data_IF_470928218578
#
_entry.id   IF_470928218578
#
_cell.length_a   1.000
_cell.length_b   1.000
_cell.length_c   1.000
_cell.angle_alpha   90.00
_cell.angle_beta   90.00
_cell.angle_gamma   90.00
#
_symmetry.space_group_name_H-M   'P 1'
#
loop_
_entity.id
_entity.type
_entity.pdbx_description
1 polymer ?
#
# COMPACT_ATOMS: atom_id res chain seq x y z
N UNK A 1 -5.13 44.75 -16.06
CA UNK A 1 -3.86 44.14 -15.86
C UNK A 1 -4.12 43.61 -14.21
N UNK A 2 -3.85 42.14 -13.87
CA UNK A 2 -4.42 41.92 -12.73
C UNK A 2 -3.30 42.44 -11.10
N UNK A 3 -3.85 43.32 -10.43
CA UNK A 3 -3.61 43.84 -9.36
C UNK A 3 -2.29 42.50 -8.41
N UNK A 4 -0.84 43.08 -8.22
CA UNK A 4 -0.23 41.62 -7.59
C UNK A 4 -0.45 41.13 -6.68
N UNK A 5 -1.43 41.78 -5.51
CA UNK A 5 -2.21 40.84 -4.53
C UNK A 5 -3.16 39.88 -4.80
N UNK A 6 -3.53 40.43 -6.25
CA UNK A 6 -4.84 39.45 -6.84
C UNK A 6 -4.07 38.40 -7.53
N UNK A 7 -3.08 38.48 -7.87
CA UNK A 7 -2.06 37.20 -8.71
C UNK A 7 -2.77 35.63 -8.30
N UNK A 8 -1.89 35.08 -7.26
CA UNK A 8 -2.49 33.89 -6.53
C UNK A 8 -4.00 33.20 -7.21
N UNK A 9 -4.69 34.36 -6.43
CA UNK A 9 -6.22 33.83 -6.98
C UNK A 9 -6.77 33.66 -8.49
N UNK A 10 -6.02 34.54 -9.09
CA UNK A 10 -6.22 34.47 -10.38
C UNK A 10 -5.32 33.41 -11.67
N UNK A 11 -4.22 33.06 -10.65
CA UNK A 11 -3.07 31.71 -11.47
C UNK A 11 -4.39 30.31 -10.86
N UNK A 12 -5.30 30.56 -9.69
CA UNK A 12 -6.07 29.17 -9.45
C UNK A 12 -6.88 29.09 -10.36
N UNK A 13 -7.97 30.31 -10.70
CA UNK A 13 -8.81 30.31 -11.65
C UNK A 13 -8.31 29.75 -12.93
N UNK A 14 -7.09 30.38 -12.96
CA UNK A 14 -6.70 30.52 -14.62
C UNK A 14 -6.29 28.77 -14.73
N UNK A 15 -6.22 28.04 -13.87
CA UNK A 15 -5.36 26.63 -14.03
C UNK A 15 -6.30 25.89 -13.72
N UNK A 16 -7.86 26.25 -12.84
CA UNK A 16 -8.63 25.53 -13.16
C UNK A 16 -9.60 25.48 -13.94
N UNK A 17 -10.12 26.59 -14.92
CA UNK A 17 -10.65 26.89 -15.90
C UNK A 17 -9.70 26.16 -17.25
N UNK A 18 -8.26 25.93 -17.34
CA UNK A 18 -7.74 24.96 -18.69
C UNK A 18 -7.68 23.77 -18.00
N UNK A 19 -7.90 23.07 -16.87
CA UNK A 19 -8.05 21.78 -16.37
C UNK A 19 -9.64 21.16 -16.46
N UNK A 20 -10.37 22.34 -16.59
CA UNK A 20 -11.64 21.85 -17.05
C UNK A 20 -11.74 21.67 -18.59
N UNK A 21 -11.40 22.61 -19.35
CA UNK A 21 -11.32 22.75 -20.76
C UNK A 21 -10.37 21.25 -21.46
N UNK A 22 -9.72 20.76 -20.42
CA UNK A 22 -8.54 19.76 -21.18
C UNK A 22 -9.48 18.23 -21.01
N UNK A 23 -10.43 18.57 -19.82
CA UNK A 23 -11.44 16.89 -19.48
C UNK A 23 -11.68 16.70 -21.08
N UNK A 24 -11.74 15.45 -21.23
CA UNK A 24 -12.11 14.44 -22.20
C UNK A 24 -13.58 14.38 -22.27
N UNK A 25 -14.42 14.60 -23.28
CA UNK A 25 -15.92 14.81 -23.18
C UNK A 25 -16.73 13.05 -23.70
N UNK A 26 -15.33 12.05 -23.95
CA UNK A 26 -15.93 11.04 -24.44
C UNK A 26 -17.32 10.26 -23.96
N UNK A 27 -17.18 10.48 -22.41
CA UNK A 27 -18.23 9.64 -21.19
C UNK A 27 -18.85 10.78 -20.15
N UNK A 28 -20.19 11.43 -20.38
CA UNK A 28 -20.36 12.28 -19.28
C UNK A 28 -20.41 11.81 -17.85
N UNK A 29 -20.87 10.60 -17.71
CA UNK A 29 -20.67 10.37 -16.20
C UNK A 29 -19.02 10.44 -15.90
N UNK A 30 -18.16 10.45 -16.51
CA UNK A 30 -16.32 10.51 -16.27
C UNK A 30 -16.27 12.52 -16.57
N UNK A 31 -17.09 12.45 -17.51
CA UNK A 31 -16.82 14.21 -17.45
C UNK A 31 -17.20 14.47 -15.74
N UNK A 32 -18.31 14.28 -15.31
CA UNK A 32 -19.41 14.71 -13.89
C UNK A 32 -17.99 14.73 -13.06
N UNK A 33 -17.59 13.42 -12.44
CA UNK A 33 -16.50 12.58 -11.62
C UNK A 33 -15.24 13.48 -11.70
N UNK A 34 -14.75 13.88 -13.02
CA UNK A 34 -13.72 14.41 -13.24
C UNK A 34 -13.27 16.06 -12.77
N UNK A 35 -15.04 16.70 -13.09
CA UNK A 35 -14.50 18.31 -12.81
C UNK A 35 -15.27 18.17 -11.91
N UNK A 36 -15.95 17.15 -10.61
CA UNK A 36 -16.30 17.11 -9.15
C UNK A 36 -14.77 17.37 -8.71
N UNK A 37 -13.51 16.37 -9.07
CA UNK A 37 -12.62 16.26 -8.68
C UNK A 37 -11.63 17.59 -8.79
N UNK A 38 -11.84 18.08 -9.89
CA UNK A 38 -10.91 19.79 -10.16
C UNK A 38 -11.61 20.34 -9.34
N UNK A 39 -12.79 20.74 -8.29
CA UNK A 39 -13.83 21.23 -7.94
C UNK A 39 -12.93 20.72 -6.31
N UNK A 40 -13.12 19.87 -5.92
CA UNK A 40 -12.75 18.99 -4.70
C UNK A 40 -10.83 19.70 -4.52
N UNK A 41 -10.25 19.82 -5.74
CA UNK A 41 -8.71 20.17 -5.68
C UNK A 41 -8.97 21.76 -5.51
N UNK A 42 -9.34 22.65 -6.20
CA UNK A 42 -9.57 24.03 -5.70
C UNK A 42 -10.26 24.34 -4.07
N UNK A 43 -11.22 23.68 -3.98
CA UNK A 43 -11.41 23.79 -2.39
C UNK A 43 -10.42 23.46 -1.74
N UNK A 44 -10.20 22.03 -1.52
CA UNK A 44 -9.19 21.57 -0.24
C UNK A 44 -7.90 21.63 -0.33
N UNK A 45 -7.78 22.19 -1.87
CA UNK A 45 -6.28 22.52 -1.55
C UNK A 45 -5.86 23.68 -2.32
N UNK A 46 -6.17 24.46 -3.28
CA UNK A 46 -5.80 25.66 -3.84
C UNK A 46 -6.29 26.56 -3.31
N UNK A 47 -7.29 26.58 -2.41
CA UNK A 47 -8.04 27.93 -1.75
C UNK A 47 -7.49 27.60 -0.27
N UNK A 48 -7.47 26.71 -0.09
CA UNK A 48 -6.75 26.72 1.37
C UNK A 48 -5.32 27.07 1.59
N UNK A 49 -4.15 26.84 0.86
CA UNK A 49 -3.26 26.72 0.61
C UNK A 49 -3.13 28.60 0.08
N UNK A 50 -4.54 29.18 0.21
CA UNK A 50 -4.02 30.65 0.00
C UNK A 50 -5.14 31.44 1.17
N UNK A 51 -5.18 30.14 2.48
CA UNK A 51 -5.64 31.15 3.95
C UNK A 51 -7.78 31.08 3.30
N UNK A 52 -7.54 30.45 2.53
CA UNK A 52 -9.31 30.10 2.41
C UNK A 52 -10.35 29.14 2.53
N UNK A 53 -10.43 28.91 3.41
CA UNK A 53 -10.95 27.33 3.96
C UNK A 53 -13.03 27.87 3.46
N UNK A 54 -13.27 27.05 2.83
CA UNK A 54 -14.55 26.90 2.34
C UNK A 54 -15.15 25.64 3.08
N UNK A 55 -16.07 26.51 4.28
CA UNK A 55 -17.41 25.15 5.18
C UNK A 55 -18.36 25.27 4.28
N UNK A 56 -18.90 24.16 3.76
CA UNK A 56 -19.88 23.24 3.17
C UNK A 56 -21.17 23.36 4.13
N UNK A 57 -22.17 23.73 3.79
CA UNK A 57 -23.45 24.30 4.37
C UNK A 57 -25.06 23.64 3.66
N UNK A 58 -25.55 22.45 4.81
CA UNK A 58 -26.42 21.90 3.91
C UNK A 58 -27.57 23.19 3.65
N UNK A 59 -27.99 22.69 2.24
CA UNK A 59 -29.12 23.56 1.86
C UNK A 59 -28.75 24.87 1.56
N UNK A 60 -27.48 25.17 1.70
CA UNK A 60 -26.89 26.70 1.97
C UNK A 60 -25.75 27.02 0.96
N UNK A 61 -25.45 27.97 0.49
CA UNK A 61 -24.05 28.41 -0.27
C UNK A 61 -23.10 28.08 0.89
N UNK A 62 -21.86 27.50 0.86
CA UNK A 62 -20.54 27.29 1.47
C UNK A 62 -20.21 28.95 2.07
N UNK A 63 -19.80 29.04 3.59
CA UNK A 63 -18.88 29.64 4.27
C UNK A 63 -18.02 30.23 3.43
N UNK A 64 -17.37 31.51 3.44
CA UNK A 64 -15.76 31.82 3.22
C UNK A 64 -15.05 32.09 4.31
N UNK A 65 -14.26 31.68 4.99
CA UNK A 65 -13.60 31.50 6.49
C UNK A 65 -11.87 31.54 6.30
N UNK A 66 -11.37 32.17 7.08
CA UNK A 66 -9.48 32.11 6.59
C UNK A 66 -9.69 30.52 7.38
N UNK A 67 -8.75 30.11 6.81
CA UNK A 67 -7.92 29.18 7.73
C UNK A 67 -7.19 29.55 8.91
N UNK A 68 -7.72 28.53 10.05
CA UNK A 68 -7.31 29.30 11.47
C UNK A 68 -5.95 27.68 11.53
N UNK A 69 -5.37 27.97 12.86
CA UNK A 69 -4.24 26.98 12.77
C UNK A 69 -4.55 25.32 13.56
N UNK A 70 -5.89 25.39 13.88
CA UNK A 70 -6.44 24.44 13.83
C UNK A 70 -6.62 23.30 12.79
N UNK A 71 -7.32 24.33 11.85
CA UNK A 71 -7.76 23.62 10.49
C UNK A 71 -6.30 23.20 10.23
N UNK A 72 -5.68 23.47 10.23
CA UNK A 72 -4.11 23.42 9.78
C UNK A 72 -3.36 22.01 10.32
N UNK A 73 -3.27 21.64 11.44
CA UNK A 73 -3.58 21.09 12.39
C UNK A 73 -4.10 19.68 12.52
N UNK A 74 -5.41 19.77 12.19
CA UNK A 74 -6.12 18.77 11.46
C UNK A 74 -5.92 17.92 10.23
N UNK A 75 -5.89 18.91 9.82
CA UNK A 75 -5.07 18.46 7.82
C UNK A 75 -3.79 17.66 8.12
N UNK A 76 -3.02 18.10 8.93
CA UNK A 76 -1.33 17.43 9.13
C UNK A 76 -1.80 16.20 9.76
N UNK A 77 -2.51 16.13 10.68
CA UNK A 77 -3.31 14.93 11.87
C UNK A 77 -3.59 13.47 10.87
N UNK A 78 -4.57 14.07 9.44
CA UNK A 78 -5.62 13.43 8.50
C UNK A 78 -4.43 12.87 7.94
N UNK A 79 -3.40 13.33 7.40
CA UNK A 79 -2.17 13.42 6.56
C UNK A 79 -1.62 12.15 6.74
N UNK A 80 -1.02 12.29 8.12
CA UNK A 80 -0.19 11.64 9.10
C UNK A 80 -0.81 9.74 9.39
N UNK A 81 -2.32 10.34 9.75
CA UNK A 81 -3.15 8.59 10.08
C UNK A 81 -3.19 8.13 8.28
N UNK A 82 -3.70 9.01 7.58
CA UNK A 82 -3.90 8.19 5.97
C UNK A 82 -2.60 7.53 5.66
N UNK A 83 -1.38 8.20 6.34
CA UNK A 83 0.27 7.43 5.40
C UNK A 83 0.10 6.33 6.56
N UNK A 84 0.18 6.35 7.58
CA UNK A 84 0.35 5.22 8.77
C UNK A 84 -0.46 4.46 8.09
N UNK A 85 -1.91 4.12 8.01
CA UNK A 85 -2.77 3.53 7.39
C UNK A 85 -2.20 2.68 6.51
N UNK A 86 -1.40 3.55 5.21
CA UNK A 86 -0.93 2.99 4.19
C UNK A 86 0.32 2.35 4.23
N UNK A 87 1.07 2.89 4.84
CA UNK A 87 2.22 1.76 5.36
C UNK A 87 2.11 0.34 6.09
N UNK A 88 1.23 0.42 7.29
CA UNK A 88 0.71 -0.78 7.45
C UNK A 88 -0.29 -1.67 6.92
N UNK A 89 -0.53 -1.12 5.94
CA UNK A 89 -1.56 -1.62 4.76
C UNK A 89 -0.48 -2.55 3.92
N UNK A 90 0.62 -1.71 3.21
CA UNK A 90 1.77 -2.53 2.77
C UNK A 90 2.62 -3.25 3.34
N UNK A 91 2.95 -2.87 4.36
CA UNK A 91 3.92 -3.97 4.98
C UNK A 91 2.68 -5.52 5.56
N UNK A 92 1.73 -5.35 5.80
CA UNK A 92 0.49 -6.38 5.91
C UNK A 92 0.77 -7.39 4.77
N UNK A 93 0.71 -6.59 3.46
CA UNK A 93 0.52 -6.95 1.97
C UNK A 93 2.00 -7.76 1.69
N UNK A 94 2.87 -7.18 2.39
CA UNK A 94 4.43 -7.49 2.28
C UNK A 94 4.99 -8.93 3.13
N UNK A 95 4.10 -8.65 4.34
CA UNK A 95 4.13 -10.03 5.22
C UNK A 95 3.52 -11.31 4.51
N UNK A 96 2.03 -10.83 4.22
CA UNK A 96 1.53 -12.15 3.58
C UNK A 96 2.46 -12.52 1.93
N UNK A 97 2.81 -11.54 1.46
CA UNK A 97 3.28 -12.66 0.02
C UNK A 97 4.51 -12.94 0.47
N UNK A 98 5.63 -12.69 1.73
CA UNK A 98 6.73 -13.67 2.18
C UNK A 98 5.86 -14.90 2.60
N UNK A 99 4.67 -14.99 3.39
CA UNK A 99 4.16 -16.12 3.80
C UNK A 99 4.16 -16.89 2.74
N UNK A 100 3.35 -16.40 1.89
CA UNK A 100 3.07 -17.72 0.72
C UNK A 100 3.82 -18.12 -0.22
N UNK A 101 5.14 -16.83 -0.61
CA UNK A 101 6.18 -17.75 -0.90
C UNK A 101 7.26 -18.77 -0.16
N UNK A 102 7.83 -18.32 1.29
CA UNK A 102 7.51 -19.20 1.86
C UNK A 102 6.88 -20.83 1.72
N UNK A 103 5.56 -20.22 1.93
CA UNK A 103 4.84 -21.30 1.62
C UNK A 103 4.27 -21.85 0.37
N UNK A 104 4.78 -21.97 -0.77
CA UNK A 104 5.22 -22.39 -1.96
C UNK A 104 5.96 -23.77 -2.15
N UNK A 105 7.18 -23.44 -1.12
CA UNK A 105 8.06 -24.61 -1.20
C UNK A 105 7.36 -25.85 -0.87
N UNK A 106 7.91 -26.97 -1.53
CA UNK A 106 7.43 -28.56 -0.37
C UNK A 106 8.10 -28.49 0.19
N UNK A 107 8.50 -28.88 1.45
CA UNK A 107 9.16 -29.78 2.62
C UNK A 107 9.95 -30.74 2.19
N UNK A 108 9.43 -31.49 0.87
CA UNK A 108 10.36 -32.61 0.45
C UNK A 108 11.21 -31.77 -0.12
N UNK A 109 11.12 -30.88 -0.97
CA UNK A 109 12.24 -30.02 -1.56
C UNK A 109 12.97 -28.90 -1.29
N UNK A 110 12.64 -28.61 0.12
CA UNK A 110 13.45 -27.82 0.73
C UNK A 110 14.71 -28.20 1.17
N UNK A 111 15.20 -29.31 1.43
CA UNK A 111 16.40 -29.53 1.13
C UNK A 111 17.20 -30.09 0.07
N UNK A 112 16.40 -29.88 -0.85
CA UNK A 112 17.31 -30.60 -2.68
C UNK A 112 18.29 -29.25 -2.78
N UNK A 113 19.43 -29.33 -1.88
CA UNK A 113 20.01 -28.23 -1.96
C UNK A 113 21.70 -29.14 -2.15
N UNK A 114 22.77 -28.51 -2.87
CA UNK A 114 24.06 -29.00 -3.15
C UNK A 114 24.46 -28.55 -1.54
N UNK A 115 24.11 -28.80 -0.67
CA UNK A 115 24.29 -28.78 0.62
C UNK A 115 24.55 -30.42 0.99
N UNK A 116 23.72 -31.36 0.81
CA UNK A 116 23.21 -32.74 1.31
C UNK A 116 22.98 -33.59 -0.11
N UNK A 117 23.84 -34.96 -0.10
CA UNK A 117 24.22 -35.42 -0.83
C UNK A 117 22.67 -36.86 -1.18
N UNK A 118 21.90 -36.99 -0.09
CA UNK A 118 21.34 -38.67 0.32
C UNK A 118 20.31 -37.54 1.33
N UNK A 119 19.07 -38.01 1.27
CA UNK A 119 17.87 -37.75 2.10
C UNK A 119 16.89 -38.99 2.23
N UNK A 120 16.02 -39.34 3.12
CA UNK A 120 15.47 -39.95 3.72
C UNK A 120 13.68 -40.31 2.87
N UNK A 121 13.15 -41.04 3.28
CA UNK A 121 11.87 -41.29 2.40
C UNK A 121 10.77 -39.83 3.10
N UNK A 122 10.71 -38.94 3.80
CA UNK A 122 10.03 -37.76 4.42
C UNK A 122 10.84 -36.67 4.06
N UNK A 123 11.79 -36.71 3.16
CA UNK A 123 13.11 -35.11 2.44
C UNK A 123 13.64 -34.90 3.33
N UNK A 124 14.28 -35.38 4.95
CA UNK A 124 15.35 -35.13 5.90
C UNK A 124 16.66 -35.27 5.17
N UNK A 125 17.46 -34.66 5.33
CA UNK A 125 18.72 -35.26 4.61
C UNK A 125 19.81 -36.42 5.74
N UNK A 126 20.31 -37.47 5.19
CA UNK A 126 20.92 -38.29 5.62
C UNK A 126 22.22 -38.26 5.71
N UNK A 127 23.39 -37.83 4.30
CA UNK A 127 24.17 -37.17 4.29
C UNK A 127 24.58 -36.04 4.03
N UNK A 128 25.80 -35.48 4.20
CA UNK A 128 26.36 -33.93 3.83
C UNK A 128 26.95 -34.09 2.41
N UNK A 129 27.27 -33.09 1.80
CA UNK A 129 27.47 -32.78 0.09
C UNK A 129 28.90 -33.68 -0.08
N UNK A 130 29.68 -33.67 1.20
CA UNK A 130 31.03 -34.90 0.59
C UNK A 130 30.40 -36.36 1.01
N UNK A 131 29.28 -37.02 1.34
CA UNK A 131 29.10 -38.21 2.05
C UNK A 131 29.14 -38.59 3.04
N UNK A 132 29.35 -37.72 4.43
CA UNK A 132 29.74 -37.74 5.75
C UNK A 132 27.98 -38.29 6.04
N UNK A 133 27.96 -39.32 7.39
CA UNK A 133 26.88 -38.80 7.65
C UNK A 133 26.57 -37.73 8.69
N UNK A 134 25.11 -37.20 8.35
CA UNK A 134 24.85 -35.99 9.06
C UNK A 134 24.87 -36.26 11.20
N UNK A 135 25.79 -35.56 11.91
CA UNK A 135 25.63 -35.50 12.89
C UNK A 135 23.89 -35.21 13.83
N UNK A 136 23.58 -35.84 14.51
CA UNK A 136 22.72 -36.14 15.35
C UNK A 136 21.78 -34.81 16.09
N UNK A 137 22.71 -33.67 16.39
CA UNK A 137 22.67 -32.74 16.49
C UNK A 137 22.05 -31.68 15.39
N UNK A 138 22.68 -31.46 14.04
CA UNK A 138 21.99 -31.26 12.69
C UNK A 138 21.11 -31.83 12.38
N UNK A 139 20.88 -33.27 12.26
CA UNK A 139 19.89 -33.90 12.12
C UNK A 139 18.31 -33.63 13.31
N UNK A 140 19.03 -33.48 13.91
CA UNK A 140 17.51 -32.63 15.19
C UNK A 140 16.84 -31.10 14.41
N UNK A 141 18.34 -30.57 14.07
CA UNK A 141 17.82 -29.10 13.78
C UNK A 141 17.24 -29.40 12.25
N UNK A 142 17.58 -30.00 11.38
CA UNK A 142 16.71 -29.81 10.12
C UNK A 142 15.15 -30.79 10.39
N UNK A 143 15.39 -31.34 10.67
CA UNK A 143 13.89 -32.32 11.28
C UNK A 143 13.23 -30.81 12.03
N UNK A 144 13.09 -30.26 12.86
CA UNK A 144 12.35 -29.06 13.44
C UNK A 144 12.33 -28.14 12.53
N UNK A 145 13.44 -27.62 11.22
CA UNK A 145 13.20 -26.70 9.98
C UNK A 145 12.01 -27.61 9.02
N UNK A 146 11.90 -28.82 9.04
CA UNK A 146 11.20 -29.75 7.94
C UNK A 146 10.01 -29.34 8.39
N UNK A 147 9.61 -29.75 10.12
CA UNK A 147 8.49 -29.15 10.58
C UNK A 147 7.79 -28.04 10.46
N UNK A 148 8.56 -27.22 10.56
CA UNK A 148 7.92 -25.81 10.58
C UNK A 148 7.62 -25.49 9.13
N UNK A 149 8.30 -26.19 7.80
CA UNK A 149 8.33 -25.91 7.01
C UNK A 149 6.67 -26.59 6.12
N UNK A 150 6.61 -27.98 6.98
CA UNK A 150 5.10 -28.78 6.65
C UNK A 150 3.78 -28.13 7.48
N UNK A 151 4.39 -27.22 8.01
CA UNK A 151 3.36 -26.46 8.63
C UNK A 151 2.98 -25.46 7.85
N UNK A 152 4.01 -24.43 7.22
CA UNK A 152 3.31 -23.52 6.30
C UNK A 152 3.16 -23.99 5.20
N UNK A 153 3.32 -24.74 4.27
CA UNK A 153 3.05 -25.30 3.28
C UNK A 153 1.83 -26.07 3.72
N UNK A 154 1.46 -26.77 4.15
CA UNK A 154 0.05 -26.84 4.48
C UNK A 154 -1.19 -25.47 4.72
N UNK A 155 -0.77 -24.73 5.57
CA UNK A 155 -1.27 -23.74 5.94
C UNK A 155 -1.45 -22.81 3.91
N UNK A 156 -0.78 -22.80 3.41
CA UNK A 156 -0.59 -22.51 1.80
C UNK A 156 -1.32 -23.49 1.14
N UNK A 157 -1.25 -24.72 1.17
CA UNK A 157 -2.00 -25.34 0.54
C UNK A 157 -3.30 -25.17 0.93
N UNK A 158 -4.29 -24.79 2.36
CA UNK A 158 -5.80 -24.38 2.60
C UNK A 158 -5.78 -23.15 2.04
N UNK A 159 -4.90 -22.09 1.91
CA UNK A 159 -5.77 -20.69 1.37
C UNK A 159 -5.76 -21.13 -0.22
N UNK A 160 -5.07 -21.67 -0.88
CA UNK A 160 -5.64 -21.64 -2.33
C UNK A 160 -7.21 -21.98 -2.38
N UNK A 161 -8.14 -20.91 -2.71
CA UNK A 161 -9.45 -21.71 -3.86
C UNK A 161 -8.97 -22.63 -5.05
N UNK A 162 -9.89 -23.67 -4.71
CA UNK A 162 -10.37 -24.49 -5.81
C UNK A 162 -9.99 -23.69 -7.48
#
# INVERSE_FOLDING_TARGET
>A
MVPGAARPYADVLTTFRNSVAAVNLDDPQSITKKVLALCDRVRDVDLFDLGIYLEDREGRPALVRPVTRDLIEARQHQAEQNLEKKRTKEHQRQKELEKLEKGKMSPLEMFRTNEFSEWDDDGLPTKDSSGNDITKRRSKKLRKDLDRQKKIHEMWLASKPE
#
